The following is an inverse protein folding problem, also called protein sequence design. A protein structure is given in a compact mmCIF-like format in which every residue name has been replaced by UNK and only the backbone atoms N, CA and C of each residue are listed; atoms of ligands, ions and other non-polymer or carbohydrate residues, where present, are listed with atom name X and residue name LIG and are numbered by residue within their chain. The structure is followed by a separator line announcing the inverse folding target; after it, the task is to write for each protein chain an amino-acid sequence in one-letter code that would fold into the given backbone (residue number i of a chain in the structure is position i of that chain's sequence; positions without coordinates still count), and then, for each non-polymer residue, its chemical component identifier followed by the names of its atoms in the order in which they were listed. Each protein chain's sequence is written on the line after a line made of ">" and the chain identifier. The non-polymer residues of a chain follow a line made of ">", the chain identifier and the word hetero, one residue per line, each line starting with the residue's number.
data_IF_842473594365
#
_entry.id   IF_842473594365
#
_cell.length_a   1.000
_cell.length_b   1.000
_cell.length_c   1.000
_cell.angle_alpha   90.00
_cell.angle_beta   90.00
_cell.angle_gamma   90.00
#
_symmetry.space_group_name_H-M   'P 1'
#
loop_
_entity.id
_entity.type
_entity.pdbx_description
1 polymer ?
#
# COMPACT_ATOMS: atom_id res chain seq x y z
N UNK A 1 15.48 0.40 9.63
CA UNK A 1 15.46 1.93 9.64
C UNK A 1 14.27 1.98 8.12
N UNK A 2 12.89 2.32 8.46
CA UNK A 2 12.19 2.61 7.73
C UNK A 2 11.46 4.05 8.08
N UNK A 3 11.76 4.35 8.92
CA UNK A 3 11.49 5.44 10.14
C UNK A 3 11.38 6.66 8.75
N UNK A 4 12.92 7.13 8.16
CA UNK A 4 13.25 8.11 7.47
C UNK A 4 12.44 8.88 6.48
N UNK A 5 11.38 7.63 5.88
CA UNK A 5 10.39 8.10 5.22
C UNK A 5 8.89 8.79 5.40
N UNK A 6 8.61 8.08 6.62
CA UNK A 6 7.45 8.68 7.11
C UNK A 6 7.16 10.25 7.16
N UNK A 7 8.34 10.88 7.36
CA UNK A 7 8.27 12.37 7.97
C UNK A 7 7.75 13.00 6.92
N UNK A 8 8.07 12.61 5.41
CA UNK A 8 7.29 13.23 4.19
C UNK A 8 6.20 13.27 4.17
N UNK A 9 5.38 12.87 4.68
CA UNK A 9 4.10 11.86 4.60
C UNK A 9 3.41 13.03 5.42
N UNK A 10 3.32 13.70 6.18
CA UNK A 10 2.86 14.59 7.53
C UNK A 10 3.18 15.98 7.34
N UNK A 11 3.18 16.93 6.27
CA UNK A 11 3.15 18.43 6.06
C UNK A 11 2.03 18.92 6.36
N UNK A 12 2.67 18.63 7.93
CA UNK A 12 2.32 20.29 9.05
C UNK A 12 2.25 20.27 10.26
N UNK A 13 3.81 20.22 10.03
CA UNK A 13 4.24 20.92 11.50
C UNK A 13 4.38 20.00 13.21
N UNK A 14 5.02 18.42 12.74
CA UNK A 14 5.75 18.06 14.23
C UNK A 14 7.10 18.04 13.52
N UNK A 15 8.26 18.42 14.73
CA UNK A 15 9.71 18.05 14.72
C UNK A 15 9.27 16.62 15.83
N UNK A 16 10.01 15.51 14.94
CA UNK A 16 9.95 14.33 16.04
C UNK A 16 11.44 13.71 16.19
N UNK A 17 12.15 13.87 17.34
CA UNK A 17 13.97 13.47 17.55
C UNK A 17 13.46 11.98 17.29
N UNK A 18 14.68 11.19 16.77
CA UNK A 18 14.74 9.82 16.74
C UNK A 18 15.17 9.22 17.87
N UNK A 19 14.46 7.82 17.87
CA UNK A 19 14.91 6.75 18.69
C UNK A 19 14.75 5.39 17.96
N UNK A 20 15.48 4.42 17.95
CA UNK A 20 14.94 3.03 17.16
C UNK A 20 13.66 2.44 17.48
N UNK A 21 12.61 1.65 16.75
CA UNK A 21 12.57 1.13 16.98
C UNK A 21 10.50 0.77 16.61
N UNK A 22 10.35 -0.23 15.99
CA UNK A 22 8.95 -0.53 15.54
C UNK A 22 8.19 -0.14 14.75
N UNK A 23 7.24 -0.61 13.62
CA UNK A 23 6.49 -0.09 12.64
C UNK A 23 4.92 0.20 12.78
N UNK A 24 4.73 0.49 14.31
CA UNK A 24 2.97 0.66 13.91
C UNK A 24 2.65 1.77 13.06
N UNK A 25 1.66 1.52 12.70
CA UNK A 25 0.54 2.73 11.75
C UNK A 25 0.12 3.54 12.53
N UNK A 26 0.35 4.78 13.27
CA UNK A 26 -0.82 5.77 13.85
C UNK A 26 -1.48 6.37 13.26
N UNK A 27 -2.58 6.63 13.57
CA UNK A 27 -3.75 7.59 12.82
C UNK A 27 -3.24 9.11 14.14
N UNK A 28 -2.70 10.14 13.55
CA UNK A 28 -2.95 11.09 13.85
C UNK A 28 -4.45 12.45 14.14
N UNK A 29 -5.04 12.17 15.08
CA UNK A 29 -6.19 13.39 14.60
C UNK A 29 -6.26 14.66 15.03
N UNK A 30 -7.08 15.58 14.12
CA UNK A 30 -7.33 16.73 14.72
C UNK A 30 -8.65 17.06 14.90
N UNK A 31 -9.42 17.98 15.91
CA UNK A 31 -10.26 17.82 16.44
C UNK A 31 -11.55 19.08 15.26
N UNK A 32 -10.58 19.62 13.95
CA UNK A 32 -11.86 19.91 12.93
C UNK A 32 -12.07 19.62 11.62
N UNK A 33 -13.28 19.46 12.08
CA UNK A 33 -14.11 17.81 10.96
C UNK A 33 -13.88 18.90 9.52
N UNK A 34 -14.24 18.26 8.17
CA UNK A 34 -13.31 18.41 7.07
C UNK A 34 -15.19 17.95 5.87
N UNK A 35 -15.86 19.05 5.39
CA UNK A 35 -16.93 18.43 5.08
C UNK A 35 -16.64 18.58 3.57
N UNK A 36 -16.99 17.40 2.52
CA UNK A 36 -16.54 17.08 1.32
C UNK A 36 -17.47 17.50 0.55
N UNK A 37 -17.57 18.03 -0.88
CA UNK A 37 -18.90 18.49 -1.60
C UNK A 37 -18.69 17.69 -2.95
N UNK A 38 -20.04 17.41 -3.77
CA UNK A 38 -20.17 16.22 -4.29
C UNK A 38 -19.98 17.04 -5.38
N UNK A 39 -19.23 16.95 -6.48
CA UNK A 39 -18.64 16.75 -8.24
C UNK A 39 -19.91 15.90 -9.04
N UNK A 40 -20.62 16.20 -9.63
CA UNK A 40 -21.11 15.45 -10.99
C UNK A 40 -20.44 14.69 -12.50
N UNK A 41 -20.47 13.70 -12.71
CA UNK A 41 -19.55 13.73 -13.71
C UNK A 41 -20.54 12.60 -15.12
N UNK A 42 -20.65 13.35 -16.12
CA UNK A 42 -21.29 13.37 -17.20
C UNK A 42 -20.86 11.88 -17.65
N UNK A 43 -21.83 10.88 -18.16
CA UNK A 43 -20.93 10.08 -19.24
C UNK A 43 -20.74 9.83 -20.24
N UNK A 44 -19.85 9.57 -20.94
CA UNK A 44 -19.66 9.58 -22.37
C UNK A 44 -19.78 7.84 -23.29
N UNK A 45 -20.48 7.37 -23.73
CA UNK A 45 -20.59 5.92 -24.54
C UNK A 45 -20.53 6.41 -25.78
N UNK A 46 -19.40 5.19 -26.33
CA UNK A 46 -19.34 4.87 -27.05
C UNK A 46 -19.58 3.04 -27.61
N UNK A 47 -20.20 3.18 -28.38
CA UNK A 47 -20.60 1.77 -29.19
C UNK A 47 -19.84 1.72 -29.93
N UNK A 48 -19.37 0.42 -30.02
CA UNK A 48 -18.53 -0.57 -30.74
C UNK A 48 -18.71 -1.62 -31.31
N UNK A 49 -19.49 -2.47 -32.68
CA UNK A 49 -19.90 -3.63 -32.29
C UNK A 49 -19.27 -4.67 -32.53
N UNK A 50 -20.10 -5.76 -31.49
CA UNK A 50 -19.92 -7.19 -31.37
C UNK A 50 -19.50 -7.77 -32.14
N UNK A 51 -17.99 -8.90 -32.58
CA UNK A 51 -18.08 -9.71 -33.08
C UNK A 51 -18.17 -11.02 -32.73
N UNK A 52 -18.83 -11.82 -32.78
CA UNK A 52 -19.07 -13.24 -32.61
C UNK A 52 -17.60 -14.38 -32.09
N UNK A 53 -17.86 -14.95 -30.86
CA UNK A 53 -16.59 -15.42 -30.51
C UNK A 53 -17.38 -17.00 -30.28
N UNK A 54 -16.91 -18.13 -31.03
CA UNK A 54 -16.80 -19.56 -30.75
C UNK A 54 -16.65 -20.21 -29.20
N UNK A 55 -17.30 -20.52 -28.81
CA UNK A 55 -17.26 -21.12 -27.44
C UNK A 55 -16.60 -22.57 -27.55
N UNK A 56 -14.82 -22.83 -26.88
CA UNK A 56 -14.47 -24.25 -26.31
C UNK A 56 -14.44 -24.25 -25.29
N UNK A 57 -14.58 -25.23 -24.62
CA UNK A 57 -14.98 -26.24 -23.58
C UNK A 57 -13.95 -25.36 -22.75
N UNK A 58 -13.99 -24.69 -21.90
CA UNK A 58 -12.54 -24.46 -21.18
C UNK A 58 -12.62 -25.63 -19.37
N UNK A 59 -11.72 -26.14 -19.51
CA UNK A 59 -11.86 -26.92 -18.63
C UNK A 59 -10.24 -26.50 -17.73
N UNK A 60 -11.35 -26.83 -16.09
CA UNK A 60 -11.04 -26.26 -15.36
C UNK A 60 -9.42 -26.37 -14.65
N UNK A 61 -8.49 -25.47 -15.04
CA UNK A 61 -7.13 -25.83 -14.53
C UNK A 61 -7.59 -24.64 -13.13
N UNK A 62 -7.11 -26.03 -11.84
CA UNK A 62 -7.38 -24.99 -10.43
C UNK A 62 -5.50 -25.06 -10.51
N UNK A 63 -5.74 -24.26 -11.06
CA UNK A 63 -4.41 -22.71 -10.16
C UNK A 63 -4.48 -23.16 -8.53
N UNK A 64 -3.49 -23.90 -8.50
CA UNK A 64 -3.22 -23.82 -7.15
C UNK A 64 -1.78 -22.72 -6.66
N UNK A 65 -2.28 -21.77 -6.50
CA UNK A 65 -1.81 -20.40 -6.18
C UNK A 65 -1.01 -20.79 -4.59
N UNK A 66 0.26 -20.37 -4.76
CA UNK A 66 1.67 -20.68 -3.96
C UNK A 66 1.10 -20.05 -2.95
N UNK A 67 1.51 -20.62 -1.77
CA UNK A 67 1.17 -19.80 -0.65
C UNK A 67 2.04 -18.87 -0.15
N UNK A 68 1.68 -17.76 0.57
CA UNK A 68 2.29 -16.77 1.13
C UNK A 68 3.35 -16.86 1.62
N UNK A 69 4.79 -16.23 1.25
CA UNK A 69 6.02 -16.82 2.00
C UNK A 69 6.27 -16.25 2.94
N UNK A 70 6.52 -16.90 4.26
CA UNK A 70 6.68 -16.51 5.77
C UNK A 70 7.50 -15.64 5.86
N UNK A 71 7.34 -14.33 5.68
CA UNK A 71 8.22 -13.12 6.31
C UNK A 71 8.99 -13.57 7.64
N UNK A 72 10.13 -13.77 6.82
CA UNK A 72 11.63 -13.36 7.76
C UNK A 72 12.42 -12.17 8.02
N UNK A 73 12.55 -12.12 9.46
CA UNK A 73 13.08 -10.87 10.29
C UNK A 73 14.66 -10.91 10.07
N UNK A 74 15.13 -10.06 9.19
CA UNK A 74 16.19 -9.30 9.08
C UNK A 74 17.14 -8.59 10.07
N UNK A 75 16.41 -7.94 11.10
CA UNK A 75 17.51 -7.34 12.16
C UNK A 75 17.87 -8.15 12.96
N UNK A 76 19.12 -7.35 13.18
CA UNK A 76 20.50 -8.60 13.58
C UNK A 76 19.92 -8.17 15.28
N UNK A 77 19.02 -7.23 15.59
CA UNK A 77 18.53 -7.11 16.77
C UNK A 77 17.81 -8.33 17.68
N UNK A 78 18.44 -9.33 18.00
CA UNK A 78 17.47 -10.44 18.44
C UNK A 78 16.36 -10.35 19.66
N UNK A 79 16.44 -9.01 20.78
CA UNK A 79 15.82 -8.35 21.34
C UNK A 79 13.72 -8.26 20.68
N UNK A 80 13.55 -8.21 19.01
CA UNK A 80 12.61 -7.68 18.58
C UNK A 80 12.08 -6.59 18.79
N UNK A 81 11.01 -6.11 17.81
CA UNK A 81 10.81 -4.93 17.76
C UNK A 81 10.04 -4.51 19.38
N UNK A 82 10.05 -3.34 19.35
CA UNK A 82 9.10 -2.92 20.64
C UNK A 82 7.90 -3.35 20.21
N UNK A 83 7.12 -3.70 21.19
CA UNK A 83 5.09 -3.60 21.30
C UNK A 83 5.12 -2.50 21.10
N UNK A 84 3.85 -2.46 19.54
CA UNK A 84 3.27 -1.03 19.04
C UNK A 84 2.52 -0.36 20.08
N UNK A 85 1.59 -0.90 20.89
CA UNK A 85 1.49 -0.36 22.18
C UNK A 85 2.60 0.66 22.92
N UNK A 86 3.38 -0.11 23.48
CA UNK A 86 4.37 0.50 24.39
C UNK A 86 5.40 1.44 23.42
N UNK A 87 5.23 1.37 21.91
CA UNK A 87 5.89 2.28 21.06
C UNK A 87 5.26 4.12 21.02
N UNK A 88 3.58 3.57 20.97
CA UNK A 88 2.60 4.74 21.03
C UNK A 88 2.82 5.14 22.53
N UNK A 89 2.98 4.87 23.35
CA UNK A 89 3.32 5.42 24.75
C UNK A 89 4.34 6.60 24.99
N UNK A 90 5.40 6.07 24.13
CA UNK A 90 7.09 6.28 24.15
C UNK A 90 6.86 7.55 23.56
N UNK A 91 5.93 8.04 22.23
CA UNK A 91 6.34 9.08 21.23
C UNK A 91 5.78 10.04 22.24
N UNK A 92 6.61 11.24 21.79
CA UNK A 92 6.19 12.84 22.17
C UNK A 92 5.73 13.26 21.03
N UNK A 93 4.25 13.94 21.89
CA UNK A 93 3.21 14.35 21.10
C UNK A 93 3.14 16.36 20.73
N UNK A 94 2.92 16.46 19.59
CA UNK A 94 2.75 18.13 20.36
C UNK A 94 1.14 18.48 21.48
N UNK A 95 0.68 19.24 21.86
CA UNK A 95 0.03 19.47 23.16
C UNK A 95 -0.96 19.30 21.57
N UNK A 96 -2.57 18.48 22.43
CA UNK A 96 -3.82 18.51 21.34
C UNK A 96 -4.01 17.31 20.58
N UNK A 97 -2.70 16.41 20.59
CA UNK A 97 -2.59 15.36 19.69
C UNK A 97 -2.62 13.98 20.71
N UNK A 98 -3.18 12.79 19.76
CA UNK A 98 -3.13 11.50 20.50
C UNK A 98 -2.50 10.74 19.04
N UNK A 99 -2.14 9.95 19.87
CA UNK A 99 -1.45 8.90 18.66
C UNK A 99 -2.28 7.74 19.32
N UNK A 100 -3.32 6.49 18.46
CA UNK A 100 -3.46 4.98 18.65
C UNK A 100 -3.04 4.25 17.50
N UNK A 101 -2.60 2.79 18.15
CA UNK A 101 -2.28 1.76 17.46
C UNK A 101 -3.62 1.58 16.25
N UNK A 102 -3.60 1.39 15.00
CA UNK A 102 -4.05 0.93 14.34
C UNK A 102 -4.22 -0.38 13.98
N UNK A 103 -3.17 -0.83 13.63
CA UNK A 103 -2.19 -1.47 12.82
C UNK A 103 -0.98 -2.39 13.55
N UNK A 104 -0.90 -3.54 13.49
CA UNK A 104 0.48 -3.85 13.93
C UNK A 104 1.13 -5.48 13.64
N UNK A 105 2.28 -5.55 13.76
CA UNK A 105 2.88 -7.30 13.34
C UNK A 105 1.66 -8.31 14.25
N UNK A 106 1.00 -8.93 13.91
CA UNK A 106 1.49 -10.10 12.47
C UNK A 106 0.68 -9.05 11.40
N UNK A 107 -0.37 -8.27 11.53
CA UNK A 107 -1.61 -8.21 10.67
C UNK A 107 -0.53 -6.95 9.40
N UNK A 108 -0.23 -6.55 9.77
CA UNK A 108 0.79 -5.60 8.88
C UNK A 108 2.15 -5.63 9.35
N UNK A 109 3.15 -5.63 8.12
CA UNK A 109 4.70 -5.96 8.22
C UNK A 109 5.74 -5.14 7.11
N UNK A 110 6.64 -4.81 7.05
CA UNK A 110 7.53 -3.95 6.63
C UNK A 110 6.27 -2.82 5.32
N UNK A 111 5.59 -1.99 6.35
CA UNK A 111 4.60 -1.28 4.89
C UNK A 111 6.11 -0.19 4.34
N UNK A 112 5.49 -0.08 3.19
CA UNK A 112 6.32 1.08 2.23
C UNK A 112 5.75 2.31 1.76
N UNK A 113 4.62 2.00 1.60
CA UNK A 113 3.39 3.15 1.20
C UNK A 113 1.94 2.39 1.62
N UNK A 114 1.66 4.20 1.61
CA UNK A 114 -0.28 4.00 2.24
C UNK A 114 -1.04 4.48 1.33
N UNK A 115 -2.41 4.42 0.90
CA UNK A 115 -3.38 5.06 0.59
C UNK A 115 -4.47 5.09 1.10
N UNK A 116 -5.54 6.12 0.90
CA UNK A 116 -6.83 6.41 1.52
C UNK A 116 -8.02 5.96 0.14
N UNK A 117 -8.95 4.87 0.57
CA UNK A 117 -9.93 4.84 -0.93
C UNK A 117 -10.86 5.87 -0.83
N UNK A 118 -11.71 6.40 -1.30
CA UNK A 118 -12.91 7.28 -0.90
C UNK A 118 -14.23 6.15 0.07
N UNK A 119 -13.86 5.19 0.40
CA UNK A 119 -14.87 4.81 1.69
C UNK A 119 -13.83 4.93 3.19
N UNK A 120 -12.82 5.24 3.30
CA UNK A 120 -11.99 5.40 3.96
C UNK A 120 -11.26 4.46 4.43
N UNK A 121 -11.15 3.39 3.48
CA UNK A 121 -10.06 2.19 4.24
C UNK A 121 -8.72 2.79 3.75
N UNK A 122 -7.83 2.12 4.74
CA UNK A 122 -6.42 1.82 4.65
C UNK A 122 -5.80 0.70 3.60
N UNK A 123 -5.66 0.93 2.65
CA UNK A 123 -4.50 0.22 1.79
C UNK A 123 -2.81 0.61 1.79
N UNK A 124 -2.47 -0.31 2.20
CA UNK A 124 -1.01 -1.14 2.75
C UNK A 124 -0.28 -2.03 1.95
N UNK A 125 0.89 -1.17 1.23
CA UNK A 125 1.67 -1.91 0.32
C UNK A 125 3.27 -2.39 1.49
N UNK A 126 2.94 -3.52 1.09
CA UNK A 126 4.03 -4.50 2.19
C UNK A 126 5.12 -4.81 1.11
N UNK A 127 6.52 -4.71 1.53
CA UNK A 127 7.65 -4.34 0.56
C UNK A 127 8.22 -5.57 1.42
N UNK A 128 8.84 -7.18 0.67
CA UNK A 128 9.51 -8.32 1.46
C UNK A 128 10.51 -8.28 0.46
N UNK A 129 10.24 -8.30 -1.12
CA UNK A 129 11.51 -8.35 -2.10
C UNK A 129 13.02 -7.37 -1.68
N UNK A 130 12.43 -6.01 -1.00
CA UNK A 130 13.55 -5.04 -0.93
C UNK A 130 14.13 -5.97 0.53
N UNK A 131 16.03 -6.32 0.27
CA UNK A 131 16.88 -7.21 1.13
C UNK A 131 18.14 -6.66 1.49
N UNK A 132 18.49 -7.32 1.92
CA UNK A 132 19.88 -6.46 3.01
C UNK A 132 21.08 -6.59 2.17
N UNK A 133 21.85 -6.14 2.43
CA UNK A 133 23.04 -5.66 1.77
C UNK A 133 23.63 -6.56 1.31
N UNK A 134 24.22 -6.85 0.12
CA UNK A 134 24.88 -7.78 -1.09
C UNK A 134 23.60 -8.32 -2.12
N UNK A 135 22.74 -7.78 -1.79
CA UNK A 135 21.23 -8.72 -2.22
C UNK A 135 20.13 -7.49 -2.66
N UNK A 136 20.06 -6.66 -3.74
CA UNK A 136 19.27 -5.50 -3.47
C UNK A 136 17.71 -6.07 -3.58
N UNK A 137 17.16 -7.24 -4.63
CA UNK A 137 16.12 -7.61 -4.25
C UNK A 137 16.10 -8.88 -4.00
N UNK A 138 15.39 -9.67 -3.59
CA UNK A 138 14.86 -11.05 -3.43
C UNK A 138 13.81 -11.45 -4.21
N UNK A 139 14.29 -11.62 -5.84
CA UNK A 139 12.66 -12.22 -6.77
C UNK A 139 12.08 -13.75 -6.15
N UNK A 140 12.86 -14.17 -5.51
CA UNK A 140 11.96 -15.63 -4.64
C UNK A 140 10.90 -15.17 -3.69
N UNK A 141 10.99 -13.51 -2.79
CA UNK A 141 10.15 -13.55 -2.05
C UNK A 141 8.73 -12.86 -2.95
N UNK A 142 7.67 -12.11 -2.53
CA UNK A 142 6.38 -11.67 -2.70
C UNK A 142 6.10 -10.89 -1.67
N UNK A 143 5.50 -9.39 -2.85
CA UNK A 143 5.34 -8.14 -2.20
C UNK A 143 3.53 -8.41 -2.26
N UNK A 144 2.92 -7.79 -1.65
CA UNK A 144 1.55 -7.62 -1.36
C UNK A 144 0.83 -6.25 -0.96
N UNK A 145 -0.86 -6.07 -1.46
CA UNK A 145 -1.15 -4.81 -1.00
C UNK A 145 -2.37 -5.44 -0.05
N UNK A 146 -2.28 -4.65 1.30
CA UNK A 146 -3.50 -4.98 2.02
C UNK A 146 -4.84 -3.93 1.88
N UNK A 147 -5.93 -4.43 2.63
CA UNK A 147 -6.85 -3.64 2.92
C UNK A 147 -7.25 -3.64 4.28
N UNK A 148 -7.30 -2.30 4.76
CA UNK A 148 -7.62 -2.50 6.32
C UNK A 148 -9.35 -1.60 6.22
N UNK A 149 -10.18 -1.62 6.97
CA UNK A 149 -11.23 -1.07 7.06
C UNK A 149 -11.91 -1.22 8.34
N UNK A 150 -12.05 -0.29 9.04
CA UNK A 150 -13.06 0.31 10.18
C UNK A 150 -14.42 0.52 10.43
N UNK A 151 -15.42 -0.32 10.61
CA UNK A 151 -16.69 -0.72 10.23
C UNK A 151 -17.80 -0.25 11.24
N UNK A 152 -16.79 0.08 12.55
CA UNK A 152 -17.63 0.49 13.65
C UNK A 152 -17.13 1.82 13.62
N UNK A 153 -16.06 2.86 13.62
CA UNK A 153 -15.57 3.77 13.60
C UNK A 153 -15.01 3.95 14.86
N UNK A 154 -14.64 3.19 15.73
CA UNK A 154 -13.70 3.21 17.05
C UNK A 154 -12.41 3.55 16.23
N UNK A 155 -11.64 3.79 15.37
CA UNK A 155 -10.66 4.13 15.16
C UNK A 155 -9.19 2.94 15.36
N UNK A 156 -9.68 1.81 15.18
CA UNK A 156 -9.40 0.20 15.01
C UNK A 156 -9.48 -0.53 13.67
N UNK A 157 -9.15 -1.07 12.81
CA UNK A 157 -9.29 -1.79 12.15
C UNK A 157 -10.20 -3.34 12.34
N UNK A 158 -11.84 -3.80 11.58
CA UNK A 158 -11.96 -4.76 11.89
C UNK A 158 -11.58 -6.10 11.21
N UNK A 159 -11.69 -5.63 10.16
CA UNK A 159 -11.06 -6.16 8.69
C UNK A 159 -9.72 -6.50 8.39
N UNK A 160 -9.01 -7.42 7.48
CA UNK A 160 -7.62 -7.35 6.94
C UNK A 160 -7.84 -8.45 5.71
N UNK A 161 -7.75 -7.27 4.26
CA UNK A 161 -8.21 -8.13 3.37
C UNK A 161 -6.64 -8.52 2.44
N UNK A 162 -6.67 -9.13 1.81
CA UNK A 162 -5.30 -9.35 0.59
C UNK A 162 -5.44 -8.85 -0.36
N UNK A 163 -5.70 -7.92 -1.10
CA UNK A 163 -6.08 -7.44 -2.32
C UNK A 163 -5.14 -8.28 -3.52
N UNK A 164 -3.78 -8.11 -3.35
CA UNK A 164 -3.26 -9.10 -4.16
C UNK A 164 -1.43 -9.30 -3.49
N UNK A 165 -0.87 -9.88 -4.07
CA UNK A 165 0.15 -10.86 -3.08
C UNK A 165 1.45 -11.46 -3.86
N UNK A 166 1.05 -10.92 -5.50
CA UNK A 166 1.80 -11.90 -6.66
C UNK A 166 2.82 -10.32 -6.76
N UNK A 167 3.07 -9.33 -6.53
CA UNK A 167 3.80 -8.06 -6.85
C UNK A 167 5.55 -8.37 -6.37
N UNK A 168 5.82 -7.49 -6.90
CA UNK A 168 7.54 -7.58 -6.67
C UNK A 168 8.19 -6.24 -7.06
N UNK A 169 9.20 -5.94 -6.29
CA UNK A 169 9.21 -4.75 -5.95
C UNK A 169 8.48 -3.24 -5.74
N UNK A 170 7.41 -4.17 -5.02
CA UNK A 170 6.15 -2.51 -4.63
C UNK A 170 7.09 -1.88 -3.63
N UNK A 171 6.88 -0.54 -4.36
CA UNK A 171 7.55 0.68 -3.72
C UNK A 171 6.48 1.86 -3.20
N UNK A 172 5.69 1.72 -4.36
CA UNK A 172 4.05 3.10 -4.18
C UNK A 172 2.83 2.34 -4.33
N UNK A 173 1.95 2.67 -4.09
CA UNK A 173 0.61 2.56 -3.97
C UNK A 173 -0.41 4.34 -4.28
N UNK A 174 -1.29 4.05 -4.96
CA UNK A 174 -2.34 4.93 -4.94
C UNK A 174 -3.98 4.37 -5.07
N UNK A 175 -5.16 4.71 -4.71
CA UNK A 175 -6.16 3.92 -5.62
C UNK A 175 -6.99 5.18 -5.63
N UNK A 176 -7.16 4.54 -7.34
CA UNK A 176 -8.93 5.60 -7.91
C UNK A 176 -8.95 4.93 -9.31
N UNK A 177 -10.02 5.80 -9.71
CA UNK A 177 -10.33 5.73 -11.24
C UNK A 177 -10.38 3.92 -11.92
N UNK A 178 -10.70 3.56 -10.37
CA UNK A 178 -11.59 1.65 -10.81
C UNK A 178 -10.38 0.68 -10.18
N UNK A 179 -9.35 1.12 -9.82
CA UNK A 179 -8.42 -0.06 -9.48
C UNK A 179 -7.18 0.72 -8.42
N UNK A 180 -5.67 -0.03 -8.29
CA UNK A 180 -5.08 0.35 -7.51
C UNK A 180 -3.59 0.78 -8.59
N UNK A 181 -2.96 1.99 -8.48
CA UNK A 181 -1.93 2.05 -9.11
C UNK A 181 -1.03 1.88 -8.72
N UNK A 182 0.74 1.49 -9.21
CA UNK A 182 1.20 0.35 -8.46
C UNK A 182 2.59 0.53 -9.02
N UNK A 183 3.63 1.30 -8.06
CA UNK A 183 5.24 1.30 -8.65
C UNK A 183 5.70 0.24 -8.19
N UNK A 184 5.97 -0.60 -9.07
CA UNK A 184 6.95 -1.77 -9.37
C UNK A 184 8.09 -1.59 -10.10
N UNK A 185 9.18 -0.80 -10.08
CA UNK A 185 10.13 -0.50 -11.07
C UNK A 185 10.66 -1.49 -11.60
N UNK A 186 11.05 -1.26 -13.20
CA UNK A 186 10.67 -0.20 -13.97
C UNK A 186 9.63 0.36 -14.16
N UNK A 187 8.20 -0.45 -14.24
CA UNK A 187 7.01 -0.42 -14.22
C UNK A 187 5.86 0.79 -12.98
N UNK A 188 5.56 1.41 -14.06
CA UNK A 188 3.99 1.75 -13.47
C UNK A 188 2.76 0.95 -13.98
N UNK A 189 2.73 0.20 -12.72
CA UNK A 189 1.35 -0.83 -13.52
C UNK A 189 -0.05 -0.19 -12.93
N UNK A 190 -1.10 -0.87 -13.51
CA UNK A 190 -2.61 -0.73 -13.05
C UNK A 190 -3.18 -1.57 -13.03
N UNK A 191 -3.60 -1.90 -11.52
CA UNK A 191 -4.40 -3.06 -11.16
C UNK A 191 -6.02 -2.49 -11.20
N UNK A 192 -6.80 -3.29 -12.36
CA UNK A 192 -8.23 -3.07 -12.38
C UNK A 192 -9.04 -4.04 -10.91
N UNK A 193 -9.49 -2.94 -10.07
CA UNK A 193 -11.05 -2.97 -9.72
C UNK A 193 -12.10 -2.25 -9.83
N UNK A 194 -12.56 -3.13 -11.52
CA UNK A 194 -14.09 -1.75 -11.70
C UNK A 194 -15.21 -2.50 -11.26
N UNK A 195 -15.23 -3.62 -10.79
CA UNK A 195 -16.53 -4.31 -9.77
C UNK A 195 -16.49 -4.12 -8.39
N UNK A 196 -15.60 -2.97 -7.97
CA UNK A 196 -15.01 -3.02 -6.45
C UNK A 196 -15.32 -3.98 -5.40
N UNK A 197 -15.02 -5.19 -5.75
CA UNK A 197 -14.91 -6.38 -5.16
C UNK A 197 -13.97 -6.53 -4.34
N UNK A 198 -13.19 -5.98 -4.43
CA UNK A 198 -11.24 -5.77 -3.96
C UNK A 198 -10.71 -7.14 -4.19
N UNK A 199 -10.85 -7.22 -5.72
CA UNK A 199 -10.21 -8.53 -5.95
C UNK A 199 -9.61 -7.51 -7.45
N UNK A 200 -7.98 -8.42 -8.04
CA UNK A 200 -7.92 -7.62 -9.24
C UNK A 200 -8.74 -8.09 -10.25
N UNK A 201 -9.32 -7.42 -11.22
CA UNK A 201 -9.89 -8.02 -11.98
C UNK A 201 -9.15 -8.95 -13.68
N UNK A 202 -7.66 -8.55 -13.24
CA UNK A 202 -7.20 -9.42 -13.94
C UNK A 202 -5.66 -8.74 -14.06
N UNK A 203 -4.47 -9.10 -14.45
CA UNK A 203 -3.55 -8.99 -14.61
C UNK A 203 -2.85 -7.65 -14.48
N UNK A 204 -1.84 -7.14 -14.01
CA UNK A 204 -1.21 -5.75 -14.08
C UNK A 204 -1.00 -5.44 -15.46
N UNK A 205 -1.49 -3.88 -15.49
CA UNK A 205 -1.46 -3.63 -16.70
C UNK A 205 -0.15 -2.60 -16.85
N UNK A 206 0.80 -2.39 -17.78
CA UNK A 206 1.49 -1.68 -17.52
C UNK A 206 1.16 -0.40 -18.31
N UNK A 207 1.11 1.03 -17.29
CA UNK A 207 0.91 2.08 -18.06
C UNK A 207 1.83 2.68 -18.28
N UNK A 208 2.66 2.74 -17.64
CA UNK A 208 4.45 3.94 -18.14
C UNK A 208 5.80 2.70 -17.51
N UNK A 209 6.73 2.94 -18.37
CA UNK A 209 8.09 1.73 -18.22
C UNK A 209 9.07 2.89 -18.77
N UNK A 210 10.18 2.61 -17.90
CA UNK A 210 11.44 3.56 -18.04
C UNK A 210 11.99 4.18 -16.63
N UNK A 211 11.33 3.75 -15.35
CA UNK A 211 11.92 3.77 -14.01
C UNK A 211 12.88 2.81 -13.61
N UNK A 212 13.97 2.51 -15.14
CA UNK A 212 15.09 1.84 -14.51
C UNK A 212 15.69 2.36 -14.12
N UNK A 213 16.16 1.74 -12.54
CA UNK A 213 17.77 1.81 -11.83
C UNK A 213 18.90 1.82 -12.50
N UNK A 214 19.77 2.31 -11.97
CA UNK A 214 21.10 1.93 -12.12
C UNK A 214 21.58 0.61 -11.08
N UNK A 215 22.28 -0.07 -11.96
CA UNK A 215 23.21 -1.25 -11.29
C UNK A 215 23.69 -1.11 -9.94
N UNK A 216 23.70 -0.16 -9.68
CA UNK A 216 24.18 0.70 -8.60
C UNK A 216 23.47 1.18 -7.42
N UNK A 217 22.43 1.48 -7.93
CA UNK A 217 20.92 2.05 -7.26
C UNK A 217 20.83 1.11 -5.99
N UNK A 218 21.11 1.75 -4.89
CA UNK A 218 20.56 0.95 -3.81
C UNK A 218 19.43 1.74 -3.09
N UNK A 219 19.60 3.48 -2.87
CA UNK A 219 18.31 3.94 -2.60
C UNK A 219 18.18 5.08 -3.81
N UNK A 220 16.94 5.41 -3.78
CA UNK A 220 16.18 6.24 -4.68
C UNK A 220 15.70 5.61 -5.75
N UNK A 221 14.71 4.26 -5.84
CA UNK A 221 13.81 4.16 -6.82
C UNK A 221 12.73 5.13 -6.87
N UNK A 222 11.78 4.81 -7.89
CA UNK A 222 10.76 5.74 -8.30
C UNK A 222 9.46 5.15 -6.93
N UNK A 223 9.09 6.46 -6.24
CA UNK A 223 8.21 5.73 -5.60
C UNK A 223 6.95 7.11 -5.29
N UNK A 224 5.93 7.29 -4.25
CA UNK A 224 5.57 8.53 -3.81
C UNK A 224 4.06 8.60 -4.81
N UNK A 225 3.39 7.49 -5.32
CA UNK A 225 2.33 8.69 -6.47
C UNK A 225 1.30 8.73 -5.75
N UNK A 226 0.59 9.53 -6.15
CA UNK A 226 -0.51 10.71 -5.36
C UNK A 226 -1.12 11.56 -6.41
N UNK A 227 -2.75 11.57 -6.36
CA UNK A 227 -3.46 11.99 -7.00
C UNK A 227 -3.50 13.59 -6.78
N UNK A 228 -3.15 14.09 -7.83
CA UNK A 228 -3.27 15.66 -7.71
C UNK A 228 -5.02 16.20 -7.37
N UNK A 229 -4.94 17.68 -6.96
CA UNK A 229 -6.50 17.46 -6.96
C UNK A 229 -7.10 18.05 -8.51
N UNK A 230 -6.47 17.53 -9.53
CA UNK A 230 -7.00 17.65 -10.67
C UNK A 230 -7.33 16.46 -11.00
N UNK A 231 -7.03 15.27 -10.76
CA UNK A 231 -7.41 14.25 -11.10
C UNK A 231 -5.94 13.27 -11.19
N UNK A 232 -5.14 14.18 -11.90
CA UNK A 232 -3.70 13.43 -12.48
C UNK A 232 -3.17 12.69 -11.63
N UNK A 233 -1.90 12.04 -11.97
CA UNK A 233 -1.15 10.90 -11.04
C UNK A 233 0.00 11.30 -11.12
#
# INVERSE_FOLDING_TARGET
>A
MVLHYLEKLLSSRVHLEYGNNSLALASLNCDKGMRLFPGNYEKQSSDQPMRKALLFPLIPFSLFASEFPVPYNSEPDPSGPMPAVEAVEKMRLPPGFKATVIAAEPDVQNPIAMAWDARGRLWVAENYTYAESGRKFDLNLRDRILIFEDKDGDGRFDTRKVFTDELQMLTSIEVGHGGVWVMCPPQLLFIPDRNGDDLPDGAPEVVLDGFTGSPDMHHTFANGLRFGPDGWL
#
